data_IF_469605701922
#
_entry.id   IF_469605701922
#
_cell.length_a   1.000
_cell.length_b   1.000
_cell.length_c   1.000
_cell.angle_alpha   90.00
_cell.angle_beta   90.00
_cell.angle_gamma   90.00
#
_symmetry.space_group_name_H-M   'P 1'
#
loop_
_entity.id
_entity.type
_entity.pdbx_description
1 polymer ?
#
# COMPACT_ATOMS: atom_id res chain seq x y z
N UNK A 1 26.78 -8.85 -3.69
CA UNK A 1 26.15 -10.16 -3.73
C UNK A 1 25.75 -10.47 -2.27
N UNK A 2 25.72 -9.25 -1.28
CA UNK A 2 24.73 -9.68 -0.02
C UNK A 2 24.02 -8.61 0.25
N UNK A 3 23.85 -8.02 -0.32
CA UNK A 3 22.63 -6.75 0.27
C UNK A 3 21.29 -7.49 -0.29
N UNK A 4 21.49 -8.31 -1.33
CA UNK A 4 20.12 -8.76 -2.00
C UNK A 4 19.77 -9.74 -1.08
N UNK A 5 20.72 -10.41 -0.29
CA UNK A 5 20.31 -11.67 0.11
C UNK A 5 19.87 -11.02 1.83
N UNK A 6 20.38 -10.32 2.41
CA UNK A 6 19.77 -9.76 3.49
C UNK A 6 19.02 -9.55 3.27
N UNK A 7 17.91 -8.16 2.17
CA UNK A 7 16.57 -8.13 1.55
C UNK A 7 15.47 -8.95 1.33
N UNK A 8 16.01 -10.18 0.49
CA UNK A 8 15.24 -11.28 0.96
C UNK A 8 15.06 -11.97 2.45
N UNK A 9 16.14 -11.89 3.06
CA UNK A 9 15.78 -12.41 4.24
C UNK A 9 14.82 -12.18 4.94
N UNK A 10 14.96 -10.46 5.26
CA UNK A 10 13.95 -9.66 5.83
C UNK A 10 12.77 -9.95 5.55
N UNK A 11 12.60 -9.98 3.68
CA UNK A 11 10.90 -10.05 3.12
C UNK A 11 10.46 -11.25 4.07
N UNK A 12 11.45 -12.29 3.94
CA UNK A 12 11.13 -14.13 4.35
C UNK A 12 10.43 -13.41 5.84
N UNK A 13 11.54 -13.27 6.71
CA UNK A 13 10.33 -13.04 7.78
C UNK A 13 10.02 -12.17 8.40
N UNK A 14 9.94 -11.05 7.54
CA UNK A 14 7.97 -9.95 7.62
C UNK A 14 6.80 -11.11 7.40
N UNK A 15 7.14 -11.65 6.31
CA UNK A 15 6.13 -13.02 5.71
C UNK A 15 6.05 -13.61 6.66
N UNK A 16 6.59 -14.33 7.35
CA UNK A 16 6.58 -15.55 8.17
C UNK A 16 5.95 -15.18 9.45
N UNK A 17 6.67 -13.69 9.66
CA UNK A 17 5.47 -12.70 10.75
C UNK A 17 4.28 -12.65 11.10
N UNK A 18 4.21 -12.14 9.85
CA UNK A 18 2.55 -11.68 9.06
C UNK A 18 1.62 -12.80 9.08
N UNK A 19 2.00 -14.23 8.16
CA UNK A 19 1.65 -15.26 8.93
C UNK A 19 1.06 -16.02 9.98
N UNK A 20 1.93 -15.71 11.29
CA UNK A 20 1.85 -16.23 12.20
C UNK A 20 0.59 -15.19 13.18
N UNK A 21 0.35 -13.70 12.26
CA UNK A 21 -0.65 -13.75 12.94
C UNK A 21 -1.53 -13.56 11.67
N UNK A 22 -2.47 -14.60 11.27
CA UNK A 22 -3.17 -14.52 10.07
C UNK A 22 -4.13 -13.65 9.88
N UNK A 23 -5.02 -13.53 10.63
CA UNK A 23 -5.55 -12.31 10.88
C UNK A 23 -5.53 -10.66 10.76
N UNK A 24 -4.54 -10.66 11.25
CA UNK A 24 -3.76 -9.00 10.98
C UNK A 24 -3.41 -9.35 9.46
N UNK A 25 -3.01 -10.12 8.86
CA UNK A 25 -2.12 -10.19 7.55
C UNK A 25 -3.62 -10.30 6.64
N UNK A 26 -4.80 -10.97 6.93
CA UNK A 26 -6.16 -10.84 6.08
C UNK A 26 -6.91 -9.32 6.36
N UNK A 27 -6.92 -8.61 7.64
CA UNK A 27 -7.01 -7.41 8.10
C UNK A 27 -6.63 -6.32 7.24
N UNK A 28 -5.29 -6.42 7.10
CA UNK A 28 -4.58 -5.75 6.42
C UNK A 28 -4.74 -5.42 4.94
N UNK A 29 -4.69 -6.54 4.36
CA UNK A 29 -4.98 -6.78 3.26
C UNK A 29 -6.21 -6.25 3.15
N UNK A 30 -7.60 -6.89 3.87
CA UNK A 30 -8.57 -5.83 3.13
C UNK A 30 -8.96 -4.52 3.39
N UNK A 31 -8.17 -3.98 4.22
CA UNK A 31 -7.78 -2.86 4.32
C UNK A 31 -7.16 -1.91 3.25
N UNK A 32 -6.17 -2.47 3.01
CA UNK A 32 -5.72 -2.34 1.32
C UNK A 32 -6.41 -2.40 0.36
N UNK A 33 -6.89 -3.10 0.18
CA UNK A 33 -8.20 -3.32 -1.28
C UNK A 33 -9.72 -2.63 -1.04
N UNK A 34 -9.81 -2.62 0.49
CA UNK A 34 -11.13 -1.03 0.71
C UNK A 34 -10.20 0.15 0.11
N UNK A 35 -9.43 0.49 0.72
CA UNK A 35 -9.06 2.33 0.66
C UNK A 35 -8.68 2.33 -1.32
N UNK A 36 -8.03 1.19 -1.98
CA UNK A 36 -7.83 1.38 -3.30
C UNK A 36 -9.09 0.98 -3.66
N UNK A 37 -10.46 0.66 -3.65
CA UNK A 37 -11.62 0.65 -4.34
C UNK A 37 -12.31 1.92 -3.74
N UNK A 38 -12.08 2.41 -2.51
CA UNK A 38 -12.83 4.10 -1.89
C UNK A 38 -12.40 4.44 -2.87
N UNK A 39 -10.54 5.06 -3.22
CA UNK A 39 -9.87 5.59 -4.01
C UNK A 39 -10.36 6.12 -4.87
N UNK A 40 -10.16 4.75 -6.05
CA UNK A 40 -10.43 4.72 -7.07
C UNK A 40 -12.01 4.70 -7.71
N UNK A 41 -12.97 4.54 -7.15
CA UNK A 41 -14.73 4.73 -6.56
C UNK A 41 -15.09 6.23 -6.23
N UNK A 42 -13.94 6.90 -5.15
CA UNK A 42 -14.51 8.26 -5.50
C UNK A 42 -13.79 9.12 -6.66
N UNK A 43 -12.64 8.86 -7.37
CA UNK A 43 -12.24 9.54 -8.18
C UNK A 43 -13.36 9.27 -9.48
N UNK A 44 -14.24 7.79 -9.78
CA UNK A 44 -14.73 7.38 -10.89
C UNK A 44 -16.32 8.61 -10.53
N UNK A 45 -16.31 8.93 -9.15
CA UNK A 45 -17.71 9.53 -9.06
C UNK A 45 -17.29 11.11 -9.60
N UNK A 46 -16.31 11.89 -9.03
CA UNK A 46 -15.89 12.92 -9.07
C UNK A 46 -15.77 13.14 -10.87
N UNK A 47 -15.17 12.08 -11.83
CA UNK A 47 -14.73 12.43 -13.11
C UNK A 47 -16.50 11.88 -13.95
N UNK A 48 -17.15 11.58 -13.12
CA UNK A 48 -18.17 11.28 -13.75
C UNK A 48 -19.26 12.78 -14.06
N UNK A 49 -18.69 13.36 -12.93
CA UNK A 49 -19.68 14.94 -13.28
C UNK A 49 -18.50 15.87 -13.77
N UNK A 50 -17.16 16.01 -13.38
CA UNK A 50 -16.05 16.68 -14.31
C UNK A 50 -15.28 16.17 -14.90
N UNK A 51 -15.20 16.76 -15.96
CA UNK A 51 -14.09 15.78 -17.35
C UNK A 51 -12.50 16.56 -16.66
N UNK A 52 -12.55 17.35 -15.96
CA UNK A 52 -11.63 17.83 -15.28
C UNK A 52 -11.23 18.60 -14.07
N UNK A 53 -10.06 18.41 -13.53
CA UNK A 53 -10.40 18.36 -12.06
C UNK A 53 -9.05 18.88 -11.73
N UNK A 54 -9.41 20.52 -11.87
CA UNK A 54 -8.09 21.55 -11.43
C UNK A 54 -7.27 21.47 -12.20
N UNK A 55 -7.48 21.09 -13.64
CA UNK A 55 -6.44 21.01 -14.59
C UNK A 55 -6.01 19.54 -14.89
N UNK A 56 -6.27 18.37 -13.76
CA UNK A 56 -5.68 16.93 -13.70
C UNK A 56 -6.81 16.35 -14.85
N UNK A 57 -6.30 15.63 -15.86
CA UNK A 57 -7.00 14.65 -16.55
C UNK A 57 -7.55 13.16 -15.54
N UNK A 58 -8.02 12.66 -15.89
CA UNK A 58 -8.90 10.98 -14.89
C UNK A 58 -7.44 9.98 -15.03
N UNK A 59 -6.93 9.71 -15.95
CA UNK A 59 -5.44 9.29 -15.86
C UNK A 59 -4.33 9.71 -15.05
N UNK A 60 -3.80 10.52 -14.93
CA UNK A 60 -3.20 11.40 -13.91
C UNK A 60 -3.68 11.50 -13.01
N UNK A 61 -4.68 11.33 -12.05
CA UNK A 61 -5.46 11.28 -10.95
C UNK A 61 -5.38 9.81 -10.53
N UNK A 62 -5.53 8.92 -11.49
CA UNK A 62 -5.54 7.70 -11.25
C UNK A 62 -3.64 7.10 -11.12
N UNK A 63 -3.14 7.50 -12.06
CA UNK A 63 -2.12 7.15 -11.34
C UNK A 63 -0.86 7.79 -10.31
N UNK A 64 -1.30 9.03 -9.74
CA UNK A 64 -1.25 9.53 -8.89
C UNK A 64 -1.79 8.89 -7.73
N UNK A 65 -3.13 8.16 -7.75
CA UNK A 65 -3.80 7.79 -6.17
C UNK A 65 -3.15 6.13 -6.11
N UNK A 66 -2.38 5.64 -7.53
CA UNK A 66 -2.02 4.25 -7.64
C UNK A 66 -0.31 4.48 -6.67
N UNK A 67 0.80 5.24 -7.04
CA UNK A 67 1.45 5.27 -6.73
C UNK A 67 1.78 5.43 -5.50
N UNK A 68 0.84 6.94 -4.87
CA UNK A 68 0.71 6.67 -3.50
C UNK A 68 0.26 5.51 -2.66
N UNK A 69 -0.85 4.42 -3.18
CA UNK A 69 -1.08 3.38 -2.40
C UNK A 69 -0.17 2.92 -2.35
N UNK A 70 1.07 2.35 -3.87
CA UNK A 70 2.07 1.49 -3.90
C UNK A 70 2.98 1.82 -2.74
N UNK A 71 3.96 3.29 -2.54
CA UNK A 71 4.50 3.90 -1.83
C UNK A 71 3.91 3.55 -0.30
N UNK A 72 2.87 3.77 -0.15
CA UNK A 72 2.65 3.25 1.27
C UNK A 72 2.16 2.28 2.02
N UNK A 73 1.62 1.49 0.62
CA UNK A 73 1.62 -0.34 0.81
C UNK A 73 3.35 -0.79 1.13
N UNK A 74 3.98 -0.05 0.99
CA UNK A 74 5.64 -0.76 0.75
C UNK A 74 6.33 -0.30 2.04
N UNK A 75 5.98 1.14 2.52
CA UNK A 75 6.24 1.41 3.65
C UNK A 75 5.59 1.16 5.09
N UNK A 76 3.92 0.08 4.76
CA UNK A 76 3.66 -0.16 5.72
C UNK A 76 4.02 -2.02 6.01
N UNK A 77 4.47 -2.07 4.96
CA UNK A 77 4.91 -3.60 5.16
C UNK A 77 6.09 -4.00 5.78
N UNK A 78 7.13 -2.62 5.28
CA UNK A 78 8.99 -3.35 5.70
C UNK A 78 9.43 -2.25 6.70
N UNK A 79 8.34 -1.06 6.92
CA UNK A 79 9.38 0.09 7.78
C UNK A 79 8.67 0.46 9.27
N UNK A 80 7.30 -0.28 8.53
CA UNK A 80 6.55 -0.14 10.09
C UNK A 80 6.33 -1.27 10.56
N UNK A 81 6.54 -2.60 10.88
CA UNK A 81 6.99 -2.99 11.80
C UNK A 81 8.40 -3.40 11.74
N UNK A 82 9.32 -2.82 11.12
CA UNK A 82 10.94 -2.68 11.55
C UNK A 82 11.26 -1.63 12.55
N UNK A 83 10.70 -0.59 12.78
CA UNK A 83 10.25 0.26 13.67
C UNK A 83 9.74 -0.14 14.78
N UNK A 84 8.58 -0.78 14.92
CA UNK A 84 8.34 -1.13 16.19
C UNK A 84 8.95 -2.43 16.52
N UNK A 85 10.15 -2.95 15.97
CA UNK A 85 10.69 -4.04 16.74
C UNK A 85 12.00 -3.38 17.54
N UNK A 86 12.19 -2.12 16.74
CA UNK A 86 13.76 -1.08 17.17
C UNK A 86 12.89 -0.77 18.58
N UNK A 87 11.56 -0.35 18.69
CA UNK A 87 11.13 0.40 20.08
C UNK A 87 10.40 -0.81 21.35
N UNK A 88 10.64 -1.71 20.87
CA UNK A 88 10.94 -2.96 22.15
C UNK A 88 12.13 -3.04 22.58
#
# INVERSE_FOLDING_TARGET
MNQLRILWTFFRLGAMNELAYRVNFFTQLFQAVMSLVLSLGGLAVVFNQTDTLAGWRPAELVALVGIYILVGGLINLMIQPSMQRFME
#
